data_IF_909362849898
#
_entry.id   IF_909362849898
#
_cell.length_a   1.000
_cell.length_b   1.000
_cell.length_c   1.000
_cell.angle_alpha   90.00
_cell.angle_beta   90.00
_cell.angle_gamma   90.00
#
_symmetry.space_group_name_H-M   'P 1'
#
loop_
_entity.id
_entity.type
_entity.pdbx_description
1 polymer ?
#
# COMPACT_ATOMS: atom_id res chain seq x y z
N UNK A 1 -15.14 -21.11 -22.57
CA UNK A 1 -14.13 -21.32 -23.40
C UNK A 1 -12.93 -22.29 -22.68
N UNK A 2 -12.44 -22.24 -21.79
CA UNK A 2 -11.20 -22.93 -20.83
C UNK A 2 -11.86 -24.59 -20.52
N UNK A 3 -13.43 -24.23 -19.62
CA UNK A 3 -13.80 -25.52 -19.38
C UNK A 3 -14.04 -26.34 -20.41
N UNK A 4 -14.48 -26.05 -21.94
CA UNK A 4 -14.12 -27.05 -23.08
C UNK A 4 -13.18 -27.07 -23.12
N UNK A 5 -12.01 -26.42 -23.27
CA UNK A 5 -10.70 -26.84 -23.81
C UNK A 5 -10.46 -27.93 -22.68
N UNK A 6 -10.32 -28.23 -21.49
CA UNK A 6 -10.39 -29.08 -19.79
C UNK A 6 -11.25 -30.15 -20.64
N UNK A 7 -12.07 -30.53 -21.16
CA UNK A 7 -13.03 -31.22 -21.44
C UNK A 7 -12.31 -31.96 -22.97
N UNK A 8 -11.70 -31.54 -23.38
CA UNK A 8 -11.07 -31.79 -25.69
C UNK A 8 -9.90 -32.34 -25.22
N UNK A 9 -9.38 -32.53 -23.69
CA UNK A 9 -7.98 -32.39 -23.82
C UNK A 9 -7.63 -33.79 -23.44
N UNK A 10 -6.30 -34.33 -23.95
CA UNK A 10 -5.66 -35.76 -24.27
C UNK A 10 -5.43 -36.02 -22.90
N UNK A 11 -5.21 -34.82 -21.73
CA UNK A 11 -4.55 -35.54 -20.23
C UNK A 11 -5.62 -34.92 -19.37
N UNK A 12 -6.44 -35.63 -18.33
CA UNK A 12 -6.64 -34.78 -17.10
C UNK A 12 -6.04 -33.91 -16.36
N UNK A 13 -6.64 -32.28 -16.51
CA UNK A 13 -6.41 -31.33 -15.68
C UNK A 13 -7.68 -31.23 -14.85
N UNK A 14 -6.52 -30.16 -13.47
CA UNK A 14 -7.98 -29.73 -13.05
C UNK A 14 -7.78 -28.23 -12.63
N UNK A 15 -8.89 -27.54 -12.77
CA UNK A 15 -8.74 -25.81 -12.75
C UNK A 15 -9.14 -25.23 -11.51
N UNK A 16 -7.88 -24.22 -11.00
CA UNK A 16 -8.15 -24.15 -9.84
C UNK A 16 -8.09 -22.39 -10.46
N UNK A 17 -9.18 -21.39 -9.78
CA UNK A 17 -9.45 -20.21 -9.79
C UNK A 17 -8.91 -19.73 -8.59
N UNK A 18 -8.22 -18.84 -8.66
CA UNK A 18 -7.93 -17.73 -7.65
C UNK A 18 -8.14 -16.33 -7.93
N UNK A 19 -7.51 -15.56 -6.92
CA UNK A 19 -7.68 -14.13 -6.67
C UNK A 19 -6.77 -14.16 -5.80
N UNK A 20 -5.77 -12.72 -6.63
CA UNK A 20 -4.79 -12.17 -6.00
C UNK A 20 -4.46 -11.77 -4.56
N UNK A 21 -5.66 -11.26 -4.41
CA UNK A 21 -6.14 -9.92 -3.80
C UNK A 21 -8.02 -9.43 -4.31
N UNK A 22 -8.52 -8.68 -3.32
CA UNK A 22 -10.02 -8.35 -3.49
C UNK A 22 -9.30 -7.20 -3.83
N UNK A 23 -10.33 -6.18 -4.66
CA UNK A 23 -10.47 -5.36 -5.14
C UNK A 23 -11.60 -4.58 -4.96
N UNK A 24 -12.10 -3.10 -3.89
CA UNK A 24 -13.05 -2.04 -3.91
C UNK A 24 -13.06 -1.54 -5.11
N UNK A 25 -14.32 -1.19 -5.04
CA UNK A 25 -15.13 -0.08 -6.16
C UNK A 25 -15.16 1.14 -5.63
N UNK A 26 -14.61 2.13 -5.63
CA UNK A 26 -14.79 3.22 -5.24
C UNK A 26 -13.61 4.20 -5.88
N UNK A 27 -13.54 5.21 -5.37
CA UNK A 27 -12.88 6.40 -5.57
C UNK A 27 -11.59 6.21 -4.52
N UNK A 28 -9.88 6.54 -4.87
CA UNK A 28 -9.13 6.73 -4.61
C UNK A 28 -8.92 8.07 -3.35
N UNK A 29 -8.00 7.77 -2.27
CA UNK A 29 -8.13 8.06 -1.10
C UNK A 29 -7.99 9.81 -2.09
N UNK A 30 -7.26 10.18 -2.57
CA UNK A 30 -6.43 11.29 -3.46
C UNK A 30 -8.23 12.25 -4.12
N UNK A 31 -8.86 11.23 -4.74
CA UNK A 31 -9.83 11.40 -5.27
C UNK A 31 -10.87 12.49 -4.83
N UNK A 32 -11.20 11.65 -3.10
CA UNK A 32 -11.70 11.46 -2.27
C UNK A 32 -11.61 12.90 -1.23
N UNK A 33 -10.42 13.28 -1.25
CA UNK A 33 -10.28 13.55 -0.05
C UNK A 33 -9.28 15.28 -0.58
N UNK A 34 -9.28 15.00 -2.06
CA UNK A 34 -8.36 16.39 -2.69
C UNK A 34 -6.70 16.42 -2.00
N UNK A 35 -6.01 15.50 -1.58
CA UNK A 35 -4.91 15.47 -0.99
C UNK A 35 -4.36 14.18 -0.89
N UNK A 36 -2.96 13.78 -0.92
CA UNK A 36 -2.40 12.31 -0.33
C UNK A 36 -2.49 12.37 1.01
N UNK A 37 -2.49 10.61 1.17
CA UNK A 37 -2.24 10.38 2.55
C UNK A 37 -0.91 10.70 3.15
N UNK A 38 0.03 10.49 2.50
CA UNK A 38 1.33 11.43 2.61
C UNK A 38 1.17 12.90 2.64
N UNK A 39 0.40 13.64 2.04
CA UNK A 39 -0.10 15.15 2.75
C UNK A 39 -0.45 15.22 3.88
N UNK A 40 -0.92 14.15 4.63
CA UNK A 40 -2.02 13.80 5.79
C UNK A 40 -0.77 13.54 6.71
N UNK A 41 0.27 12.40 6.58
CA UNK A 41 1.45 12.46 7.26
C UNK A 41 2.12 13.68 7.55
N UNK A 42 2.18 14.52 6.43
CA UNK A 42 3.33 15.59 6.45
C UNK A 42 2.55 16.38 7.40
N UNK A 43 1.57 16.80 7.77
CA UNK A 43 0.97 17.27 8.07
C UNK A 43 0.65 17.56 9.77
N UNK A 44 0.92 15.77 10.26
CA UNK A 44 1.03 15.43 11.28
C UNK A 44 2.28 15.32 12.23
N UNK A 45 3.42 15.80 10.86
CA UNK A 45 4.80 15.57 11.36
C UNK A 45 5.16 16.85 11.63
N UNK A 46 6.22 17.34 12.18
CA UNK A 46 7.01 18.28 12.96
C UNK A 46 7.78 18.76 11.22
N UNK A 47 8.13 20.06 11.39
CA UNK A 47 8.08 20.79 9.74
C UNK A 47 9.67 20.78 9.55
N UNK A 48 10.58 20.06 10.29
CA UNK A 48 11.73 19.97 10.46
C UNK A 48 12.26 18.76 9.72
N UNK A 49 10.81 17.60 10.18
CA UNK A 49 10.85 16.11 9.45
C UNK A 49 11.57 15.90 7.80
N UNK A 50 12.22 14.98 7.55
CA UNK A 50 12.06 14.64 6.30
C UNK A 50 11.23 13.39 6.33
N UNK A 51 10.00 13.90 5.47
CA UNK A 51 9.30 12.83 4.89
C UNK A 51 8.61 12.61 3.67
N UNK A 52 9.46 11.83 2.97
CA UNK A 52 9.59 10.63 1.75
C UNK A 52 7.94 9.74 1.39
N UNK A 53 7.03 9.79 0.72
CA UNK A 53 6.27 8.94 -0.03
C UNK A 53 6.60 8.09 -1.07
N UNK A 54 6.87 7.17 -1.14
CA UNK A 54 6.98 6.06 -1.95
C UNK A 54 5.65 5.87 -2.54
N UNK A 55 5.42 6.56 -3.66
CA UNK A 55 4.38 5.52 -4.70
C UNK A 55 5.00 4.04 -4.60
N UNK A 56 3.56 3.13 -4.67
CA UNK A 56 3.41 1.80 -4.87
C UNK A 56 4.23 1.91 -6.41
N UNK A 57 4.81 1.11 -6.76
CA UNK A 57 5.28 0.80 -7.99
C UNK A 57 3.77 0.32 -8.92
N UNK A 58 3.32 1.42 -9.36
CA UNK A 58 1.41 0.83 -10.11
C UNK A 58 2.00 -0.43 -10.97
N UNK A 59 1.31 -1.19 -10.33
CA UNK A 59 1.51 -3.22 -11.00
C UNK A 59 1.35 -2.66 -12.34
N UNK A 60 0.18 -1.80 -12.88
CA UNK A 60 -0.07 -1.46 -14.31
C UNK A 60 1.31 -1.37 -14.74
N UNK A 61 1.75 -0.29 -14.41
CA UNK A 61 2.82 -0.02 -14.87
C UNK A 61 4.01 -1.10 -15.33
N UNK A 62 3.98 -2.19 -14.42
CA UNK A 62 5.26 -3.13 -14.14
C UNK A 62 4.42 -4.01 -15.50
N UNK A 63 3.55 -4.34 -15.43
CA UNK A 63 2.91 -5.29 -16.38
C UNK A 63 3.00 -4.45 -17.68
N UNK A 64 2.94 -3.25 -17.64
CA UNK A 64 2.77 -2.72 -19.50
C UNK A 64 4.45 -2.87 -19.71
N UNK A 65 5.45 -2.62 -18.46
CA UNK A 65 6.77 -2.53 -18.91
C UNK A 65 7.14 -3.70 -19.14
N UNK A 66 6.89 -4.91 -18.73
CA UNK A 66 7.45 -6.73 -19.05
C UNK A 66 6.68 -6.48 -20.15
N UNK A 67 5.48 -6.39 -20.71
CA UNK A 67 4.65 -6.96 -21.95
C UNK A 67 5.85 -5.94 -22.96
N UNK A 68 6.11 -4.61 -23.43
CA UNK A 68 6.54 -3.88 -23.70
C UNK A 68 8.20 -4.14 -24.02
N UNK A 69 8.16 -4.74 -22.80
CA UNK A 69 10.04 -5.41 -22.59
C UNK A 69 10.16 -6.95 -23.90
N UNK A 70 9.41 -7.57 -23.64
CA UNK A 70 9.09 -8.35 -24.26
C UNK A 70 8.27 -8.73 -25.72
N UNK A 71 7.75 -7.65 -26.04
CA UNK A 71 7.62 -6.97 -27.19
C UNK A 71 8.44 -6.61 -27.86
N UNK A 72 9.49 -5.94 -27.25
CA UNK A 72 10.93 -4.83 -27.99
C UNK A 72 11.52 -6.18 -28.47
N UNK A 73 11.57 -7.32 -27.62
CA UNK A 73 12.93 -8.53 -27.69
C UNK A 73 12.22 -9.01 -29.03
N UNK A 74 10.66 -9.51 -29.32
CA UNK A 74 10.79 -10.43 -30.22
C UNK A 74 10.54 -9.86 -31.61
N UNK A 75 10.10 -7.81 -31.38
CA UNK A 75 10.25 -7.15 -32.78
C UNK A 75 11.88 -6.65 -33.18
N UNK A 76 12.86 -7.59 -33.90
CA UNK A 76 13.79 -6.91 -34.17
C UNK A 76 14.19 -5.94 -35.40
N UNK A 77 12.85 -5.94 -35.50
CA UNK A 77 13.15 -5.05 -37.24
C UNK A 77 13.17 -3.59 -36.66
N UNK A 78 13.81 -3.11 -37.74
CA UNK A 78 13.38 -1.59 -37.86
C UNK A 78 11.63 -0.62 -38.19
N UNK A 79 11.01 -1.79 -38.60
CA UNK A 79 9.52 -1.68 -39.43
C UNK A 79 8.63 -1.38 -38.33
N UNK A 80 8.92 -2.10 -37.13
CA UNK A 80 7.65 -2.11 -35.86
C UNK A 80 8.02 -0.94 -35.36
N UNK A 81 8.92 0.08 -35.01
CA UNK A 81 9.32 0.85 -34.15
C UNK A 81 8.48 2.11 -34.19
N UNK A 82 8.13 2.30 -35.92
CA UNK A 82 7.50 3.50 -36.37
C UNK A 82 5.35 2.84 -35.92
N UNK A 83 5.26 1.57 -35.68
CA UNK A 83 3.82 1.60 -35.33
C UNK A 83 3.61 1.10 -33.65
N UNK A 84 4.59 0.97 -33.17
CA UNK A 84 4.92 0.88 -31.11
C UNK A 84 4.61 2.41 -31.26
N UNK A 85 5.45 3.28 -31.85
CA UNK A 85 5.06 4.87 -31.26
C UNK A 85 3.61 5.17 -31.72
N UNK A 86 3.32 4.55 -32.51
CA UNK A 86 1.61 5.04 -32.96
C UNK A 86 0.95 4.28 -31.57
N UNK A 87 1.27 3.41 -31.08
CA UNK A 87 0.43 2.53 -30.88
C UNK A 87 0.64 3.55 -28.94
N UNK A 88 1.45 3.45 -28.36
CA UNK A 88 1.72 4.37 -27.32
C UNK A 88 1.20 5.73 -27.41
N UNK A 89 1.23 6.15 -28.31
CA UNK A 89 0.87 8.06 -28.47
C UNK A 89 -0.38 8.10 -28.34
N UNK A 90 -1.34 6.64 -28.58
CA UNK A 90 -2.62 6.28 -28.85
C UNK A 90 -3.48 6.23 -27.43
N UNK A 91 -2.56 5.08 -26.20
CA UNK A 91 -2.89 5.11 -25.26
C UNK A 91 -2.42 6.21 -24.05
N UNK A 92 -1.99 7.14 -24.37
CA UNK A 92 -1.40 8.01 -23.39
C UNK A 92 -1.78 9.10 -23.81
N UNK A 93 -3.16 10.14 -24.15
CA UNK A 93 -2.98 11.26 -24.42
C UNK A 93 -2.30 12.63 -23.47
N UNK A 94 -1.17 13.07 -23.78
CA UNK A 94 -0.67 13.89 -23.09
C UNK A 94 0.83 13.57 -23.08
N UNK A 95 1.33 12.59 -23.09
CA UNK A 95 3.08 12.14 -22.88
C UNK A 95 3.74 12.37 -24.35
N UNK A 96 4.93 13.31 -24.31
CA UNK A 96 5.74 13.57 -25.13
C UNK A 96 6.38 11.90 -25.64
N UNK A 97 6.49 11.70 -26.92
CA UNK A 97 7.14 10.68 -27.65
C UNK A 97 8.50 9.98 -26.78
N UNK A 98 9.21 11.05 -26.34
CA UNK A 98 10.62 10.70 -25.74
C UNK A 98 10.79 10.41 -24.39
N UNK A 99 9.57 10.78 -24.15
CA UNK A 99 9.20 10.17 -22.48
C UNK A 99 8.86 8.93 -22.04
N UNK A 100 8.15 8.12 -23.21
CA UNK A 100 8.15 6.94 -23.34
C UNK A 100 9.71 6.14 -23.02
N UNK A 101 10.67 6.56 -22.56
CA UNK A 101 11.75 5.77 -22.09
C UNK A 101 11.54 4.07 -21.60
N UNK A 102 12.24 3.33 -22.44
CA UNK A 102 11.63 1.91 -22.21
C UNK A 102 12.01 1.64 -20.64
N UNK A 103 11.24 1.83 -20.07
CA UNK A 103 12.58 1.28 -18.07
C UNK A 103 12.76 0.25 -18.29
N UNK A 104 13.63 0.19 -18.35
CA UNK A 104 14.21 -1.56 -17.88
C UNK A 104 13.95 -1.57 -15.90
N UNK A 105 12.52 -2.47 -15.90
CA UNK A 105 11.84 -2.92 -14.70
C UNK A 105 12.68 -2.56 -13.58
N UNK A 106 14.14 -3.54 -13.61
CA UNK A 106 14.91 -3.76 -12.99
C UNK A 106 15.88 -2.19 -12.53
N UNK A 107 16.33 -1.44 -13.93
CA UNK A 107 16.56 -0.21 -13.74
C UNK A 107 15.76 0.53 -12.89
N UNK A 108 14.63 0.97 -13.38
CA UNK A 108 13.38 1.76 -12.82
C UNK A 108 13.35 1.52 -10.92
N UNK A 109 13.18 0.47 -10.62
CA UNK A 109 13.00 -0.26 -9.28
C UNK A 109 14.44 0.19 -8.76
N UNK A 110 15.74 -0.33 -8.74
CA UNK A 110 16.68 0.22 -8.39
C UNK A 110 17.11 1.76 -8.89
N UNK A 111 16.86 2.40 -9.58
CA UNK A 111 16.55 4.27 -9.75
C UNK A 111 16.00 4.64 -8.72
N UNK A 112 14.68 3.97 -8.59
CA UNK A 112 13.69 4.17 -7.00
C UNK A 112 14.41 4.02 -5.79
N UNK A 113 15.21 2.74 -6.00
CA UNK A 113 16.27 2.24 -4.62
C UNK A 113 17.31 3.53 -4.85
N UNK A 114 18.13 3.38 -5.34
CA UNK A 114 19.13 4.56 -5.18
C UNK A 114 19.19 6.05 -5.53
N UNK A 115 17.64 6.30 -6.11
CA UNK A 115 17.28 7.69 -6.32
C UNK A 115 17.31 8.06 -4.63
N UNK A 116 17.55 7.95 -3.39
CA UNK A 116 17.57 8.27 -2.18
C UNK A 116 19.27 8.26 -2.03
N UNK A 117 19.60 9.81 -2.34
CA UNK A 117 21.19 9.72 -1.86
C UNK A 117 21.33 9.95 -0.71
N UNK A 118 20.38 10.21 -0.26
CA UNK A 118 19.80 10.04 1.91
C UNK A 118 18.75 9.57 2.13
N UNK A 119 18.63 8.71 3.18
CA UNK A 119 17.54 8.14 3.69
C UNK A 119 17.16 8.93 4.22
N UNK A 120 15.39 8.94 3.97
CA UNK A 120 14.38 9.91 4.77
C UNK A 120 14.51 9.91 6.10
N UNK A 121 14.22 10.58 7.23
CA UNK A 121 14.16 10.33 8.36
C UNK A 121 12.71 9.57 8.84
N UNK A 122 11.59 9.73 8.10
CA UNK A 122 10.05 9.17 7.48
C UNK A 122 9.77 8.57 6.47
N UNK A 123 9.92 7.26 5.96
CA UNK A 123 9.16 6.76 4.95
C UNK A 123 7.89 5.97 4.79
N UNK A 124 6.92 6.88 3.80
CA UNK A 124 5.65 6.39 3.58
C UNK A 124 5.58 5.71 2.18
N UNK A 125 5.06 4.63 2.57
CA UNK A 125 5.12 3.37 1.71
C UNK A 125 3.41 2.94 1.20
N UNK A 126 2.97 3.55 0.54
CA UNK A 126 1.66 3.32 -0.03
C UNK A 126 1.47 1.96 -1.25
N UNK A 127 0.12 1.07 -0.13
CA UNK A 127 -0.28 0.12 -0.99
C UNK A 127 -1.80 -0.41 -0.86
N UNK A 128 -2.65 -0.70 -1.63
CA UNK A 128 -3.81 -0.43 -1.77
C UNK A 128 -4.39 0.35 -0.72
N UNK A 129 -5.18 -0.40 0.15
CA UNK A 129 -5.91 0.06 1.17
C UNK A 129 -4.81 0.65 2.49
N UNK A 130 -3.41 0.37 2.35
CA UNK A 130 -2.85 0.10 3.60
C UNK A 130 -1.59 1.04 3.32
N UNK A 131 -1.38 1.98 4.35
CA UNK A 131 -0.17 2.69 4.18
C UNK A 131 0.71 2.54 5.80
N UNK A 132 2.32 2.32 5.10
CA UNK A 132 3.46 1.88 6.10
C UNK A 132 4.13 2.43 6.19
N UNK A 133 4.73 3.17 7.55
CA UNK A 133 5.40 4.30 8.00
C UNK A 133 6.28 3.69 8.35
N UNK A 134 7.59 3.60 8.32
CA UNK A 134 8.66 3.55 9.01
C UNK A 134 9.41 4.67 9.82
N UNK A 135 9.83 4.65 10.53
CA UNK A 135 11.19 5.67 11.20
C UNK A 135 12.52 5.22 11.23
N UNK A 136 12.78 5.61 9.96
CA UNK A 136 14.31 4.99 9.11
C UNK A 136 15.58 5.05 10.21
N UNK A 137 15.53 6.09 11.06
CA UNK A 137 16.59 6.44 12.36
C UNK A 137 16.45 5.91 13.16
N UNK A 138 15.38 4.76 13.18
CA UNK A 138 15.43 3.61 14.69
C UNK A 138 16.25 2.41 13.70
N UNK A 139 17.09 1.53 14.85
CA UNK A 139 17.36 0.14 14.69
C UNK A 139 16.24 -0.80 14.86
N UNK A 140 15.24 -0.43 15.25
CA UNK A 140 13.98 -1.88 15.88
C UNK A 140 12.73 -0.86 15.42
N UNK A 141 11.39 -1.83 15.50
CA UNK A 141 10.24 -1.13 15.41
C UNK A 141 10.39 -0.32 16.72
N UNK A 142 9.67 0.96 16.37
CA UNK A 142 9.41 2.00 17.50
C UNK A 142 8.05 1.58 18.11
N UNK A 143 7.67 1.75 19.24
CA UNK A 143 6.67 1.92 20.35
C UNK A 143 5.51 3.47 20.26
N UNK A 144 4.56 3.44 20.34
CA UNK A 144 3.97 5.06 20.45
C UNK A 144 4.12 5.69 21.38
N UNK A 145 4.70 5.26 22.44
CA UNK A 145 5.73 6.02 23.23
C UNK A 145 6.67 7.21 22.48
N UNK A 146 7.43 6.67 21.95
CA UNK A 146 8.46 6.78 20.80
C UNK A 146 8.27 8.00 19.79
N UNK A 147 7.23 7.16 19.07
CA UNK A 147 6.77 8.36 18.02
C UNK A 147 5.99 9.07 18.64
N UNK A 148 5.52 8.73 19.89
CA UNK A 148 4.71 10.52 20.15
C UNK A 148 5.83 11.61 20.79
N UNK A 149 6.80 10.96 20.95
CA UNK A 149 7.66 11.48 21.43
C UNK A 149 8.52 12.23 20.51
N UNK A 150 8.86 11.64 19.47
CA UNK A 150 9.09 12.47 17.98
C UNK A 150 8.68 12.91 17.18
N UNK A 151 7.03 12.70 16.84
CA UNK A 151 6.29 13.41 16.41
C UNK A 151 4.72 13.36 17.20
N UNK A 152 4.64 14.48 18.02
CA UNK A 152 3.31 14.44 18.85
C UNK A 152 2.15 14.28 18.23
N UNK A 153 2.02 14.95 17.31
CA UNK A 153 0.92 15.23 16.17
C UNK A 153 0.45 14.30 15.45
N UNK A 154 1.14 13.53 14.69
CA UNK A 154 1.24 12.70 14.03
C UNK A 154 -0.15 11.43 14.43
N UNK A 155 -0.09 10.82 15.03
CA UNK A 155 -1.38 9.97 15.26
C UNK A 155 -2.04 10.59 15.40
N UNK A 156 -2.98 11.55 16.43
CA UNK A 156 -3.82 12.66 16.50
C UNK A 156 -4.21 13.14 14.89
N UNK A 157 -3.40 13.64 13.96
CA UNK A 157 -3.92 14.08 12.38
C UNK A 157 -4.08 13.17 11.57
N UNK A 158 -3.86 11.54 12.02
CA UNK A 158 -3.94 10.46 10.99
C UNK A 158 -5.77 10.21 11.65
N UNK A 159 -6.05 10.00 12.52
CA UNK A 159 -7.37 9.68 13.65
C UNK A 159 -7.97 11.02 13.40
N UNK A 160 -8.11 11.56 12.95
CA UNK A 160 -8.88 13.27 12.97
C UNK A 160 -9.33 12.92 11.47
N UNK A 161 -8.90 12.46 10.70
CA UNK A 161 -9.21 12.37 9.02
C UNK A 161 -9.84 11.15 8.46
N UNK A 162 -11.05 11.57 7.87
CA UNK A 162 -12.29 10.85 7.71
C UNK A 162 -11.99 9.70 6.74
N UNK A 163 -10.83 9.31 6.20
CA UNK A 163 -10.60 8.53 5.12
C UNK A 163 -9.85 7.47 5.78
N UNK A 164 -9.09 7.63 7.16
CA UNK A 164 -8.20 7.04 7.92
C UNK A 164 -9.46 5.73 9.23
N UNK A 165 -9.71 4.81 8.75
CA UNK A 165 -10.10 3.76 9.68
C UNK A 165 -9.64 3.64 10.67
N UNK A 166 -8.65 2.76 10.56
CA UNK A 166 -7.73 2.59 11.56
C UNK A 166 -6.32 3.10 11.89
N UNK A 167 -5.62 2.83 12.78
CA UNK A 167 -4.18 3.16 12.60
C UNK A 167 -3.42 2.53 13.85
N UNK A 168 -2.39 1.16 13.52
CA UNK A 168 -2.14 0.14 14.33
C UNK A 168 -0.54 0.47 14.21
N UNK A 169 -0.46 0.23 16.09
CA UNK A 169 0.99 0.83 16.46
C UNK A 169 1.10 -0.13 17.41
N UNK A 170 2.62 -0.21 17.85
CA UNK A 170 3.24 -1.39 18.76
C UNK A 170 3.38 -0.51 20.30
N UNK A 171 2.80 -1.18 21.17
CA UNK A 171 2.90 -0.39 22.65
C UNK A 171 3.43 -1.53 23.35
N UNK A 172 3.45 -0.80 25.45
CA UNK A 172 3.93 -1.97 26.14
C UNK A 172 3.29 -3.16 26.56
N UNK A 173 1.95 -2.68 26.05
CA UNK A 173 1.11 -4.00 26.69
C UNK A 173 0.40 -4.54 24.69
N UNK A 174 1.56 -4.44 23.96
CA UNK A 174 1.21 -5.12 22.34
C UNK A 174 0.48 -3.91 21.16
N UNK A 175 0.20 -4.72 20.54
CA UNK A 175 -0.32 -4.08 19.55
C UNK A 175 -1.74 -3.74 19.70
N UNK A 176 -1.80 -2.74 19.02
CA UNK A 176 -3.10 -1.69 19.21
C UNK A 176 -3.80 -1.40 17.73
N UNK A 177 -4.86 -1.17 17.24
CA UNK A 177 -5.69 -0.40 16.10
C UNK A 177 -6.19 0.80 17.60
N UNK A 178 -5.59 1.97 16.55
CA UNK A 178 -6.64 2.67 17.49
C UNK A 178 -7.75 3.33 16.37
N UNK A 179 -9.08 3.92 16.42
CA UNK A 179 -9.90 4.55 15.97
C UNK A 179 -10.05 6.08 16.33
N UNK A 180 -11.30 6.54 15.98
CA UNK A 180 -11.43 8.10 16.32
C UNK A 180 -11.65 8.09 17.86
N UNK A 181 -12.80 6.60 18.22
CA UNK A 181 -13.67 6.60 19.04
C UNK A 181 -13.20 5.66 20.31
N UNK A 182 -12.29 4.70 19.83
CA UNK A 182 -11.68 3.95 20.83
C UNK A 182 -10.32 3.15 20.08
N UNK A 183 -10.41 2.16 20.78
CA UNK A 183 -9.41 1.08 20.75
C UNK A 183 -9.52 -0.10 20.31
N UNK A 184 -8.58 -0.84 20.25
CA UNK A 184 -8.65 -1.95 20.46
C UNK A 184 -7.08 -3.13 20.54
N UNK A 185 -6.56 -3.32 21.69
CA UNK A 185 -5.33 -4.40 21.66
C UNK A 185 -6.16 -5.35 20.97
N UNK A 186 -5.20 -6.24 20.40
CA UNK A 186 -5.18 -7.38 19.71
C UNK A 186 -4.41 -8.64 19.76
N UNK A 187 -3.66 -7.85 20.57
CA UNK A 187 -2.95 -9.23 21.90
C UNK A 187 -2.38 -9.02 22.83
N UNK A 188 -3.05 -8.52 24.09
CA UNK A 188 -2.82 -7.85 25.45
C UNK A 188 -1.91 -8.42 25.81
N UNK A 189 -0.65 -8.32 26.62
CA UNK A 189 0.22 -8.37 27.01
C UNK A 189 0.65 -9.85 26.52
N UNK A 190 0.74 -10.45 25.44
CA UNK A 190 1.02 -11.29 24.64
C UNK A 190 0.46 -12.53 25.20
N UNK A 191 -0.79 -12.49 25.63
CA UNK A 191 -1.47 -13.37 25.89
C UNK A 191 -2.87 -14.19 24.96
N UNK A 192 -2.56 -13.66 23.23
CA UNK A 192 -3.44 -13.79 22.25
C UNK A 192 -5.11 -13.34 22.94
N UNK A 193 -5.05 -12.84 23.67
CA UNK A 193 -6.43 -11.99 23.80
C UNK A 193 -6.25 -10.74 23.22
N UNK A 194 -7.98 -10.18 23.05
CA UNK A 194 -8.41 -9.38 22.46
C UNK A 194 -9.04 -8.28 23.43
N UNK A 195 -8.60 -7.39 23.80
CA UNK A 195 -8.79 -6.44 24.43
C UNK A 195 -9.35 -4.74 24.28
N UNK A 196 -10.56 -4.11 24.01
CA UNK A 196 -11.61 -2.99 23.72
C UNK A 196 -11.50 -2.07 24.56
N UNK A 197 -11.34 -0.56 24.07
CA UNK A 197 -11.49 0.27 25.20
C UNK A 197 -12.09 1.53 24.31
N UNK A 198 -13.47 1.34 24.66
CA UNK A 198 -14.40 2.43 23.78
C UNK A 198 -14.80 1.81 22.67
N UNK A 199 -15.15 2.42 21.21
CA UNK A 199 -15.40 1.66 20.28
C UNK A 199 -14.70 0.93 19.58
N UNK A 200 -14.89 -0.37 19.22
CA UNK A 200 -14.32 -1.21 18.36
C UNK A 200 -13.79 -0.46 17.06
N UNK A 201 -12.70 -0.24 16.76
CA UNK A 201 -12.20 0.28 15.40
C UNK A 201 -12.01 -0.60 14.39
N UNK A 202 -12.27 -1.74 14.64
CA UNK A 202 -12.24 -3.16 13.81
C UNK A 202 -13.30 -3.74 13.20
N UNK A 203 -13.80 -3.31 13.49
CA UNK A 203 -15.71 -4.06 13.88
C UNK A 203 -15.93 -3.99 12.28
N UNK A 204 -16.34 -2.99 11.46
CA UNK A 204 -16.11 -2.46 10.12
C UNK A 204 -15.26 -3.59 9.36
N UNK A 205 -14.34 -3.99 9.52
CA UNK A 205 -13.39 -4.73 8.69
C UNK A 205 -13.52 -6.25 9.01
N UNK A 206 -14.89 -7.19 9.71
CA UNK A 206 -15.51 -8.44 10.11
C UNK A 206 -14.52 -8.73 11.11
N UNK A 207 -15.17 -10.03 11.52
CA UNK A 207 -15.10 -10.64 12.81
C UNK A 207 -13.45 -10.96 12.92
N UNK A 208 -13.01 -11.74 12.00
CA UNK A 208 -11.19 -12.21 11.73
C UNK A 208 -10.04 -10.95 11.97
N UNK A 209 -10.68 -9.62 11.79
CA UNK A 209 -9.26 -7.99 11.97
C UNK A 209 -8.51 -8.29 12.61
N UNK A 210 -9.22 -8.50 14.02
CA UNK A 210 -8.13 -8.63 15.32
C UNK A 210 -6.65 -9.75 14.71
N UNK A 211 -7.69 -10.71 14.72
CA UNK A 211 -6.58 -11.86 14.38
C UNK A 211 -5.49 -11.55 13.03
N UNK A 212 -6.38 -11.03 11.87
CA UNK A 212 -5.39 -10.24 10.76
C UNK A 212 -4.53 -9.45 11.44
N UNK A 213 -4.86 -8.43 11.93
CA UNK A 213 -3.69 -7.29 12.68
C UNK A 213 -2.70 -7.92 13.78
N UNK A 214 -3.00 -8.91 14.12
CA UNK A 214 -1.92 -9.69 15.40
C UNK A 214 -1.08 -10.36 13.82
N UNK A 215 -1.53 -11.26 13.25
CA UNK A 215 -0.53 -11.67 12.66
C UNK A 215 0.06 -10.56 11.62
N UNK A 216 -0.07 -9.55 10.90
CA UNK A 216 0.53 -8.49 10.64
C UNK A 216 1.67 -7.94 11.58
N UNK A 217 0.90 -7.80 12.98
CA UNK A 217 1.99 -7.04 14.07
C UNK A 217 3.08 -7.88 14.42
N UNK A 218 2.91 -9.62 14.18
CA UNK A 218 3.98 -10.22 14.46
C UNK A 218 5.55 -10.62 13.31
N UNK A 219 5.09 -9.69 12.04
CA UNK A 219 5.56 -9.90 11.17
C UNK A 219 7.25 -8.77 11.78
N UNK A 220 8.15 -9.46 11.67
CA UNK A 220 9.74 -8.43 11.52
C UNK A 220 9.98 -7.49 11.02
N UNK A 221 9.19 -7.10 9.45
CA UNK A 221 9.45 -5.81 8.77
C UNK A 221 7.62 -5.41 9.11
N UNK A 222 6.98 -5.34 9.89
CA UNK A 222 6.10 -4.75 10.38
C UNK A 222 6.38 -3.38 10.38
N UNK A 223 5.83 -2.51 9.81
CA UNK A 223 6.22 -1.05 9.93
C UNK A 223 5.94 -0.33 11.92
N UNK A 224 6.13 0.76 11.73
CA UNK A 224 6.39 1.37 13.05
C UNK A 224 4.73 1.72 12.91
N UNK A 225 3.80 1.93 12.19
CA UNK A 225 2.39 2.52 11.84
C UNK A 225 2.33 2.15 10.94
N UNK A 226 1.27 1.21 10.96
CA UNK A 226 0.16 0.83 9.74
C UNK A 226 -0.86 1.61 9.79
N UNK A 227 -1.48 2.23 9.09
CA UNK A 227 -2.74 2.95 8.44
C UNK A 227 -3.41 2.07 7.56
N UNK A 228 -4.93 1.63 7.97
CA UNK A 228 -6.21 1.32 7.16
C UNK A 228 -6.96 2.17 6.67
N UNK A 229 -7.22 2.59 5.48
CA UNK A 229 -8.14 3.36 4.80
C UNK A 229 -9.96 2.87 5.76
N UNK A 230 -10.52 3.51 5.55
CA UNK A 230 -12.52 4.10 6.53
C UNK A 230 -12.70 3.09 5.47
N UNK A 231 -13.68 2.21 6.01
CA UNK A 231 -14.48 0.98 5.05
C UNK A 231 -16.15 1.96 5.23
N UNK A 232 -16.52 2.51 4.35
CA UNK A 232 -18.22 2.51 4.20
C UNK A 232 -18.98 0.77 3.99
N UNK A 233 -19.55 0.55 4.82
CA UNK A 233 -20.38 -0.84 4.76
C UNK A 233 -21.60 -0.43 4.30
N UNK A 234 -22.26 0.68 3.50
CA UNK A 234 -23.05 1.22 2.58
C UNK A 234 -22.97 0.95 1.54
N UNK A 235 -22.08 1.21 1.09
CA UNK A 235 -21.60 1.42 -0.36
C UNK A 235 -20.37 0.34 -0.79
N UNK A 236 -20.13 -0.45 0.53
CA UNK A 236 -19.24 -1.46 0.52
C UNK A 236 -17.48 -1.30 -0.42
N UNK A 237 -17.31 -0.07 0.10
CA UNK A 237 -16.06 0.92 -0.30
C UNK A 237 -14.82 1.28 0.80
N UNK A 238 -14.05 0.97 0.67
CA UNK A 238 -12.55 1.49 1.31
C UNK A 238 -12.21 2.26 1.15
#
# INVERSE_FOLDING_TARGET
YLLLAIKESPRPYQLILLSDHGQSMGWTFDHLYRQSIGDVVKAGCTPTADVREMAGVDEVGIVIGDILTDVRKSLQSKFSLNLFRKIVTKLSPGSQPDDVLVIDTKTAVQAKLTGFADIPEILIQVGGNMVMIYFTTADKRIDLHEITARQPKLIPTLLAHPGVGFVMVKTAHGPVAFGRSGRTYVDWNGTGTTRVIGQDPLTPFGPDAAMHIRRVAAFDTCPDILINSAYDPIKQEI
#
